data_IF_066167687311
#
_entry.id   IF_066167687311
#
_cell.length_a   1.000
_cell.length_b   1.000
_cell.length_c   1.000
_cell.angle_alpha   90.00
_cell.angle_beta   90.00
_cell.angle_gamma   90.00
#
_symmetry.space_group_name_H-M   'P 1'
#
loop_
_entity.id
_entity.type
_entity.pdbx_description
1 polymer ?
#
# COMPACT_ATOMS: atom_id res chain seq x y z
N UNK A 1 0.32 8.78 13.82
CA UNK A 1 -0.02 9.56 13.29
C UNK A 1 0.81 10.81 12.85
N UNK A 2 0.60 11.64 13.97
CA UNK A 2 0.93 13.29 13.95
C UNK A 2 2.58 13.72 13.59
N UNK A 3 3.75 12.56 13.98
CA UNK A 3 5.04 12.79 13.72
C UNK A 3 5.43 12.12 12.44
N UNK A 4 4.42 11.83 11.69
CA UNK A 4 4.81 11.51 10.11
C UNK A 4 5.34 12.63 9.76
N UNK A 5 6.22 12.60 8.49
CA UNK A 5 6.66 13.84 7.80
C UNK A 5 6.89 13.39 6.39
N UNK A 6 7.19 11.89 5.75
CA UNK A 6 7.46 11.98 4.83
C UNK A 6 6.10 11.68 4.24
N UNK A 7 6.00 11.37 3.06
CA UNK A 7 4.89 11.27 1.51
C UNK A 7 5.03 9.38 1.85
N UNK A 8 3.68 8.99 2.07
CA UNK A 8 3.48 7.60 2.15
C UNK A 8 2.83 7.09 0.91
N UNK A 9 3.11 6.01 0.36
CA UNK A 9 2.20 5.40 -0.60
C UNK A 9 2.67 3.64 -0.13
N UNK A 10 0.80 3.46 -0.01
CA UNK A 10 0.30 2.39 0.71
C UNK A 10 -0.40 1.33 0.20
N UNK A 11 0.05 -0.14 -0.27
CA UNK A 11 -0.25 -1.31 -0.92
C UNK A 11 -1.23 -2.20 -0.25
N UNK A 12 -2.18 -2.33 -0.38
CA UNK A 12 -3.19 -3.19 0.54
C UNK A 12 -3.58 -4.54 -0.44
N UNK A 13 -3.73 -5.80 -0.44
CA UNK A 13 -4.32 -6.27 -0.78
C UNK A 13 -5.58 -6.63 0.16
N UNK A 14 -6.96 -6.79 -1.29
CA UNK A 14 -8.26 -7.01 -1.47
C UNK A 14 -8.82 -8.19 -0.20
N UNK A 15 -8.01 -8.98 -0.36
CA UNK A 15 -8.27 -10.19 0.50
C UNK A 15 -7.71 -10.28 2.02
N UNK A 16 -7.34 -9.36 2.71
CA UNK A 16 -6.35 -9.23 3.46
C UNK A 16 -7.18 -8.86 4.71
N UNK A 17 -8.17 -9.00 5.13
CA UNK A 17 -9.26 -8.66 5.99
C UNK A 17 -8.94 -7.84 7.20
N UNK A 18 -8.17 -9.06 7.86
CA UNK A 18 -7.26 -8.55 9.19
C UNK A 18 -6.81 -6.92 9.18
N UNK A 19 -5.97 -6.91 8.07
CA UNK A 19 -5.20 -5.35 7.92
C UNK A 19 -6.20 -4.78 7.31
N UNK A 20 -7.26 -4.39 6.08
CA UNK A 20 -8.10 -3.89 6.01
C UNK A 20 -8.87 -3.72 6.96
N UNK A 21 -9.44 -4.05 8.13
CA UNK A 21 -9.94 -3.63 9.19
C UNK A 21 -9.28 -2.64 10.23
N UNK A 22 -8.16 -1.69 9.84
CA UNK A 22 -7.57 -0.62 10.46
C UNK A 22 -7.20 0.05 9.23
N UNK A 23 -7.52 -0.03 8.01
CA UNK A 23 -7.40 1.15 7.39
C UNK A 23 -8.36 2.31 7.48
N UNK A 24 -9.61 2.33 7.60
CA UNK A 24 -10.51 3.86 8.15
C UNK A 24 -9.84 4.22 9.33
N UNK A 25 -9.35 3.58 10.13
CA UNK A 25 -8.75 4.42 11.35
C UNK A 25 -7.79 4.79 10.84
N UNK A 26 -7.24 4.05 10.42
CA UNK A 26 -5.43 4.85 9.93
C UNK A 26 -5.80 6.13 8.81
N UNK A 27 -6.89 5.88 7.76
CA UNK A 27 -6.96 7.16 7.06
C UNK A 27 -7.43 7.90 7.19
N UNK A 28 -8.33 8.32 8.44
CA UNK A 28 -8.70 9.39 9.21
C UNK A 28 -7.80 10.45 10.00
N UNK A 29 -6.84 9.13 10.61
CA UNK A 29 -6.01 9.75 11.32
C UNK A 29 -5.12 10.68 10.03
N UNK A 30 -4.34 10.20 9.35
CA UNK A 30 -3.92 10.73 7.92
C UNK A 30 -4.39 12.53 7.54
N UNK A 31 -5.76 12.06 7.21
CA UNK A 31 -6.62 13.18 6.94
C UNK A 31 -6.32 14.06 7.89
N UNK A 32 -6.44 13.99 8.98
CA UNK A 32 -6.39 14.85 10.46
C UNK A 32 -4.96 15.85 10.68
N UNK A 33 -3.61 14.29 10.15
CA UNK A 33 -2.65 15.07 9.89
C UNK A 33 -1.97 16.01 9.33
N UNK A 34 -2.55 15.92 8.09
CA UNK A 34 -2.60 16.50 6.69
C UNK A 34 -1.66 15.87 6.07
N UNK A 35 -1.69 14.08 6.66
CA UNK A 35 0.01 14.00 5.57
C UNK A 35 -0.29 13.75 4.21
N UNK A 36 0.89 13.78 3.42
CA UNK A 36 0.65 13.19 2.09
C UNK A 36 0.68 12.01 1.92
N UNK A 37 -0.74 11.26 1.66
CA UNK A 37 -0.60 10.04 1.61
C UNK A 37 -1.52 9.30 0.15
N UNK A 38 -1.10 8.21 -0.74
CA UNK A 38 -1.48 7.15 -1.16
C UNK A 38 -2.47 6.15 -1.28
N UNK A 39 -3.43 5.24 -1.29
CA UNK A 39 -3.92 4.05 -0.52
C UNK A 39 -4.14 3.57 -2.24
N UNK A 40 -3.24 2.21 -2.89
CA UNK A 40 -4.23 0.97 -3.19
C UNK A 40 -4.67 0.16 -2.64
N UNK A 41 -6.03 -0.36 -2.98
CA UNK A 41 -6.26 -1.81 -2.44
C UNK A 41 -6.48 -2.72 -3.87
N UNK A 42 -5.82 -3.77 -3.85
CA UNK A 42 -5.79 -4.93 -4.83
C UNK A 42 -7.07 -5.96 -4.78
N UNK A 43 -8.08 -5.80 -5.38
CA UNK A 43 -8.93 -6.70 -5.82
C UNK A 43 -8.68 -8.13 -5.93
N UNK A 44 -8.44 -9.14 -5.34
CA UNK A 44 -8.44 -10.39 -5.01
C UNK A 44 -7.27 -10.64 -5.19
N UNK A 45 -6.06 -10.22 -4.66
CA UNK A 45 -5.15 -10.03 -4.00
C UNK A 45 -5.03 -10.54 -2.24
N UNK A 46 -4.41 -11.56 -2.05
CA UNK A 46 -4.09 -12.15 -0.84
C UNK A 46 -2.82 -11.16 -0.16
N UNK A 47 -3.06 -11.16 1.26
CA UNK A 47 -1.59 -11.03 1.74
C UNK A 47 -0.46 -11.58 1.16
N UNK A 48 0.41 -10.72 1.51
CA UNK A 48 2.02 -11.30 0.62
C UNK A 48 1.43 -11.35 -0.43
N UNK A 49 0.89 -10.70 -1.62
CA UNK A 49 0.93 -10.66 -2.85
C UNK A 49 1.96 -10.84 -4.21
N UNK A 50 2.92 -9.66 -3.17
CA UNK A 50 4.45 -9.55 -3.67
C UNK A 50 5.34 -10.50 -3.65
N UNK A 51 5.16 -11.44 -2.78
CA UNK A 51 5.97 -12.32 -2.21
C UNK A 51 6.10 -13.52 -3.92
N UNK A 52 7.30 -13.10 -4.50
CA UNK A 52 7.16 -14.35 -5.42
C UNK A 52 8.05 -15.60 -4.90
N UNK A 53 8.36 -16.14 -4.11
CA UNK A 53 8.87 -17.12 -3.29
C UNK A 53 7.53 -18.05 -2.66
N UNK A 54 6.37 -17.38 -2.62
CA UNK A 54 5.35 -17.90 -2.08
C UNK A 54 4.58 -18.56 -3.03
N UNK A 55 4.36 -19.43 -3.81
CA UNK A 55 3.27 -19.32 -5.18
C UNK A 55 2.03 -19.72 -4.97
N UNK A 56 1.66 -19.93 -3.66
CA UNK A 56 0.33 -19.53 -2.79
C UNK A 56 -0.60 -18.33 -2.73
N UNK A 57 0.28 -17.28 -2.73
CA UNK A 57 -0.06 -15.93 -2.21
C UNK A 57 0.32 -14.85 -3.55
N UNK A 58 1.43 -15.51 -4.14
CA UNK A 58 1.92 -14.19 -5.00
C UNK A 58 1.36 -13.97 -6.55
N UNK A 59 0.46 -12.92 -6.55
CA UNK A 59 0.10 -12.57 -7.85
C UNK A 59 0.90 -11.54 -8.63
N UNK A 60 1.46 -11.96 -9.71
CA UNK A 60 2.38 -10.99 -10.51
C UNK A 60 1.96 -9.90 -11.18
N UNK A 61 0.56 -9.93 -11.65
CA UNK A 61 -0.11 -8.88 -12.18
C UNK A 61 0.00 -7.50 -11.28
N UNK A 62 -0.69 -7.69 -10.01
CA UNK A 62 -0.88 -7.12 -9.17
C UNK A 62 1.01 -6.15 -8.54
N UNK A 63 1.81 -7.53 -7.98
CA UNK A 63 3.12 -7.08 -7.63
C UNK A 63 3.95 -6.13 -8.60
N UNK A 64 3.94 -6.73 -10.05
CA UNK A 64 3.92 -5.74 -11.35
C UNK A 64 3.40 -4.04 -10.91
N UNK A 65 2.43 -4.18 -10.86
CA UNK A 65 1.54 -2.76 -10.65
C UNK A 65 1.88 -1.80 -9.35
N UNK A 66 2.01 -2.68 -8.21
CA UNK A 66 2.50 -2.11 -6.80
C UNK A 66 3.88 -1.96 -7.01
N UNK A 67 4.59 -2.36 -7.46
CA UNK A 67 6.36 -2.19 -8.13
C UNK A 67 6.42 -0.89 -8.73
N UNK A 68 5.34 -0.55 -9.97
CA UNK A 68 5.61 -0.05 -10.83
C UNK A 68 5.18 1.36 -10.20
N UNK A 69 4.44 1.81 -9.40
CA UNK A 69 3.44 2.83 -8.38
C UNK A 69 4.83 3.15 -7.77
N UNK A 70 5.26 2.28 -6.87
CA UNK A 70 6.51 2.10 -5.81
C UNK A 70 7.46 2.82 -6.78
N UNK A 71 8.28 2.95 -7.85
CA UNK A 71 9.46 3.29 -8.56
C UNK A 71 8.40 4.83 -8.56
N UNK A 72 7.56 5.18 -9.36
CA UNK A 72 7.10 6.44 -9.76
C UNK A 72 6.92 7.35 -8.69
N UNK A 73 6.93 6.31 -7.78
CA UNK A 73 6.57 7.08 -6.23
C UNK A 73 7.80 7.82 -5.44
N UNK A 74 9.06 6.74 -5.95
CA UNK A 74 10.13 7.00 -5.08
C UNK A 74 11.10 7.88 -6.15
N UNK A 75 10.65 8.03 -7.66
CA UNK A 75 11.19 8.58 -8.72
C UNK A 75 10.67 10.62 -8.74
N UNK A 76 9.33 10.17 -8.04
CA UNK A 76 8.97 12.09 -7.56
C UNK A 76 9.65 12.46 -6.59
N UNK A 77 9.47 11.51 -5.57
CA UNK A 77 9.73 11.93 -3.65
C UNK A 77 11.28 12.18 -3.61
N UNK A 78 12.32 10.99 -4.54
CA UNK A 78 13.46 11.38 -4.30
C UNK A 78 14.06 11.92 -5.30
N UNK A 79 14.62 13.46 -5.57
CA UNK A 79 15.73 14.06 -6.22
C UNK A 79 16.71 14.13 -5.87
#
# INVERSE_FOLDING_TARGET
VPKIKAALLLHYAGQDERINAGIPTFEEALKKAGTRYQIYIYEGAQHAFNNDTAPTRYNEAVAKLAWGRTIGFLTTELK
#
